data_IF_612443014529
#
_entry.id   IF_612443014529
#
_cell.length_a   1.000
_cell.length_b   1.000
_cell.length_c   1.000
_cell.angle_alpha   90.00
_cell.angle_beta   90.00
_cell.angle_gamma   90.00
#
_symmetry.space_group_name_H-M   'P 1'
#
loop_
_entity.id
_entity.type
_entity.pdbx_description
1 polymer ?
#
# COMPACT_ATOMS: atom_id res chain seq x y z
N UNK A 1 50.95 -26.56 -25.64
CA UNK A 1 50.05 -26.79 -25.06
C UNK A 1 49.43 -26.08 -24.11
N UNK A 2 49.31 -24.86 -24.04
CA UNK A 2 48.93 -24.25 -23.12
C UNK A 2 47.83 -22.67 -23.77
N UNK A 3 46.72 -23.09 -24.35
CA UNK A 3 45.85 -22.53 -24.61
C UNK A 3 44.27 -22.88 -24.32
N UNK A 4 44.30 -24.12 -24.07
CA UNK A 4 42.84 -24.79 -24.03
C UNK A 4 42.27 -24.29 -22.43
N UNK A 5 43.47 -23.84 -21.41
CA UNK A 5 42.64 -23.13 -19.84
C UNK A 5 42.09 -21.99 -19.76
N UNK A 6 42.21 -21.72 -20.86
CA UNK A 6 41.61 -19.66 -20.49
C UNK A 6 40.43 -19.78 -21.21
N UNK A 7 39.74 -20.29 -21.81
CA UNK A 7 38.49 -20.06 -22.07
C UNK A 7 37.05 -20.49 -21.01
N UNK A 8 38.02 -21.60 -20.28
CA UNK A 8 37.13 -22.18 -18.74
C UNK A 8 36.82 -21.10 -18.15
N UNK A 9 37.75 -20.00 -17.76
CA UNK A 9 37.83 -19.32 -16.67
C UNK A 9 36.96 -18.11 -16.93
N UNK A 10 36.94 -17.97 -18.64
CA UNK A 10 35.94 -17.01 -18.75
C UNK A 10 34.35 -17.04 -18.67
N UNK A 11 34.52 -18.71 -19.42
CA UNK A 11 32.73 -18.98 -18.96
C UNK A 11 31.86 -18.87 -17.46
N UNK A 12 32.86 -18.99 -16.75
CA UNK A 12 32.42 -18.96 -15.60
C UNK A 12 32.10 -17.35 -14.87
N UNK A 13 32.44 -16.18 -15.49
CA UNK A 13 32.06 -15.29 -14.96
C UNK A 13 31.20 -14.76 -15.91
N UNK A 14 29.95 -15.31 -16.34
CA UNK A 14 28.62 -15.24 -16.79
C UNK A 14 27.59 -15.49 -16.44
N UNK A 15 27.74 -15.95 -14.63
CA UNK A 15 26.88 -16.42 -14.16
C UNK A 15 26.09 -15.02 -13.39
N UNK A 16 26.46 -13.67 -14.04
CA UNK A 16 25.57 -12.70 -13.39
C UNK A 16 24.25 -13.06 -12.85
N UNK A 17 23.80 -13.36 -11.60
CA UNK A 17 22.78 -13.93 -11.11
C UNK A 17 21.82 -12.82 -12.05
N UNK A 18 21.27 -13.35 -12.93
CA UNK A 18 19.72 -12.57 -13.41
C UNK A 18 18.84 -13.05 -12.45
N UNK A 19 19.37 -11.62 -11.44
CA UNK A 19 17.80 -11.98 -10.44
C UNK A 19 16.58 -11.93 -11.25
N UNK A 20 15.76 -12.82 -11.39
CA UNK A 20 14.46 -13.24 -12.40
C UNK A 20 13.75 -11.98 -11.84
N UNK A 21 13.29 -11.23 -12.71
CA UNK A 21 12.39 -10.35 -13.08
C UNK A 21 10.92 -10.66 -12.21
N UNK A 22 10.32 -10.96 -11.17
CA UNK A 22 9.21 -11.37 -11.23
C UNK A 22 8.34 -9.75 -11.18
N UNK A 23 7.30 -9.76 -11.81
CA UNK A 23 6.61 -8.51 -12.38
C UNK A 23 5.21 -8.80 -11.81
N UNK A 24 5.06 -8.40 -10.38
CA UNK A 24 3.88 -8.42 -9.25
C UNK A 24 3.03 -7.46 -9.54
N UNK A 25 1.71 -6.95 -9.94
CA UNK A 25 1.31 -5.60 -10.02
C UNK A 25 0.22 -5.98 -8.76
N UNK A 26 -0.20 -5.31 -7.68
CA UNK A 26 -0.55 -5.15 -6.50
C UNK A 26 -1.50 -4.25 -6.73
N UNK A 27 -3.31 -4.65 -6.65
CA UNK A 27 -4.01 -3.95 -6.12
C UNK A 27 -5.25 -3.96 -4.95
N UNK A 28 -5.73 -2.83 -4.80
CA UNK A 28 -6.35 -3.18 -3.09
C UNK A 28 -7.50 -2.55 -3.70
N UNK A 29 -8.58 -3.02 -3.17
CA UNK A 29 -9.91 -3.37 -2.77
C UNK A 29 -10.48 -3.15 -1.51
N UNK A 30 -11.97 -1.56 -1.36
CA UNK A 30 -12.84 -1.79 0.11
C UNK A 30 -13.52 -2.87 -0.85
N UNK A 31 -13.32 -3.99 0.08
CA UNK A 31 -15.05 -4.70 0.26
C UNK A 31 -15.83 -4.25 1.32
N UNK A 32 -15.80 -3.95 2.36
CA UNK A 32 -16.53 -3.50 3.34
C UNK A 32 -16.28 -3.00 4.73
N UNK A 33 -17.29 -2.21 5.55
CA UNK A 33 -16.45 -1.82 6.70
C UNK A 33 -17.86 -2.77 7.67
N UNK A 34 -17.48 -3.01 8.51
CA UNK A 34 -18.85 -3.73 9.82
C UNK A 34 -17.99 -4.01 10.99
N UNK A 35 -18.95 -2.85 12.12
CA UNK A 35 -18.27 -2.51 13.32
C UNK A 35 -16.86 -2.29 13.14
N UNK A 36 -15.97 -2.20 14.05
CA UNK A 36 -14.86 -1.91 14.24
C UNK A 36 -13.19 -2.82 12.95
N UNK A 37 -14.35 -3.32 12.07
CA UNK A 37 -13.32 -3.54 11.24
C UNK A 37 -13.78 -3.50 9.56
N UNK A 38 -12.51 -2.89 8.90
CA UNK A 38 -12.22 -2.94 7.80
C UNK A 38 -11.86 -4.04 6.80
N UNK A 39 -12.78 -4.57 5.73
CA UNK A 39 -12.52 -5.45 4.92
C UNK A 39 -11.68 -5.23 3.49
N UNK A 40 -10.81 -5.35 3.51
CA UNK A 40 -9.79 -5.00 2.16
C UNK A 40 -9.44 -6.38 1.54
N UNK A 41 -9.46 -6.09 -0.34
CA UNK A 41 -9.29 -7.47 -0.49
C UNK A 41 -7.61 -6.48 -1.68
N UNK A 42 -6.49 -7.67 -1.55
CA UNK A 42 -5.30 -7.52 -2.23
C UNK A 42 -5.21 -8.46 -3.17
N UNK A 43 -5.16 -7.75 -4.59
CA UNK A 43 -4.79 -8.71 -5.16
C UNK A 43 -3.31 -8.71 -6.37
N UNK A 44 -2.37 -9.79 -6.01
CA UNK A 44 -0.96 -9.52 -7.04
C UNK A 44 -1.55 -9.98 -8.26
N UNK A 45 -1.34 -9.88 -9.28
CA UNK A 45 -1.23 -10.15 -10.84
C UNK A 45 -0.04 -10.21 -10.70
N UNK A 46 0.14 -10.70 -12.49
CA UNK A 46 1.33 -10.91 -13.19
C UNK A 46 1.64 -12.53 -12.71
N UNK A 47 3.10 -12.29 -12.36
CA UNK A 47 3.49 -13.67 -12.61
C UNK A 47 3.09 -14.40 -10.77
N UNK A 48 2.56 -13.80 -9.77
CA UNK A 48 2.33 -14.34 -8.64
C UNK A 48 0.60 -14.93 -8.50
N UNK A 49 -0.28 -14.21 -9.08
CA UNK A 49 -1.39 -14.54 -8.99
C UNK A 49 -2.20 -15.01 -7.81
N UNK A 50 -1.74 -14.09 -6.68
CA UNK A 50 -2.20 -13.70 -5.15
C UNK A 50 -3.04 -13.35 -4.90
N UNK A 51 -3.97 -13.54 -4.12
CA UNK A 51 -4.83 -12.72 -3.33
C UNK A 51 -4.91 -12.83 -1.82
N UNK A 52 -4.94 -12.06 -1.10
CA UNK A 52 -4.98 -11.38 0.29
C UNK A 52 -6.04 -10.81 0.86
N UNK A 53 -6.65 -11.46 1.56
CA UNK A 53 -7.28 -10.13 2.83
C UNK A 53 -6.99 -9.75 4.31
N UNK A 54 -7.63 -8.71 4.01
CA UNK A 54 -6.91 -7.96 5.29
C UNK A 54 -8.10 -7.12 5.72
N UNK A 55 -7.79 -7.77 7.21
CA UNK A 55 -9.07 -7.82 7.99
C UNK A 55 -7.80 -6.45 9.45
N UNK A 56 -8.95 -5.20 8.86
CA UNK A 56 -7.71 -4.35 9.70
C UNK A 56 -8.74 -4.00 10.57
N UNK A 57 -8.26 -4.02 11.86
CA UNK A 57 -9.52 -4.03 12.85
C UNK A 57 -8.66 -2.75 13.57
N UNK A 58 -9.66 -1.81 14.07
CA UNK A 58 -9.57 -0.47 14.67
C UNK A 58 -10.10 -0.31 15.84
N UNK A 59 -9.69 -0.01 16.70
CA UNK A 59 -10.07 0.01 18.54
C UNK A 59 -9.44 1.87 19.10
N UNK A 60 -10.02 1.95 19.79
CA UNK A 60 -9.09 2.62 20.94
C UNK A 60 -7.92 2.99 21.44
N UNK A 61 -7.30 1.72 21.04
CA UNK A 61 -5.60 1.54 21.25
C UNK A 61 -5.27 1.61 20.06
N UNK A 62 -5.38 1.67 19.19
CA UNK A 62 -4.64 1.70 17.78
C UNK A 62 -5.73 0.91 16.64
N UNK A 63 -4.73 0.92 15.51
CA UNK A 63 -5.10 -0.19 14.23
C UNK A 63 -4.36 -1.20 14.31
N UNK A 64 -5.01 -2.68 13.99
CA UNK A 64 -3.51 -3.68 13.86
C UNK A 64 -4.69 -4.58 12.89
N UNK A 65 -3.62 -5.00 11.64
CA UNK A 65 -4.20 -5.93 10.40
C UNK A 65 -4.00 -7.33 10.54
N UNK A 66 -4.84 -8.28 10.30
CA UNK A 66 -4.64 -9.50 10.15
C UNK A 66 -5.11 -10.00 8.80
N UNK A 67 -3.92 -10.58 7.83
CA UNK A 67 -3.79 -11.26 6.44
C UNK A 67 -4.24 -12.50 6.50
N UNK A 68 -4.87 -12.81 5.67
CA UNK A 68 -5.37 -14.27 5.19
C UNK A 68 -4.83 -14.67 3.74
N UNK A 69 -4.40 -15.24 3.09
CA UNK A 69 -4.43 -15.65 1.85
C UNK A 69 -5.88 -16.26 1.16
N UNK A 70 -5.99 -16.06 0.25
CA UNK A 70 -7.30 -16.72 -0.32
C UNK A 70 -6.61 -18.08 -1.10
N UNK A 71 -7.88 -19.35 -1.19
CA UNK A 71 -7.18 -20.38 -2.14
C UNK A 71 -7.41 -20.14 -3.26
N UNK A 72 -8.16 -19.36 -4.01
CA UNK A 72 -8.06 -19.10 -5.52
C UNK A 72 -8.21 -17.41 -5.67
N UNK A 73 -7.43 -17.24 -6.96
CA UNK A 73 -7.14 -16.07 -7.27
C UNK A 73 -8.22 -15.05 -7.60
N UNK A 74 -8.78 -13.54 -7.10
CA UNK A 74 -9.39 -13.44 -7.36
C UNK A 74 -10.88 -13.45 -7.33
N UNK A 75 -10.80 -14.24 -6.61
CA UNK A 75 -12.20 -14.49 -5.48
C UNK A 75 -12.55 -14.30 -4.97
N UNK A 76 -13.55 -13.05 -4.64
CA UNK A 76 -14.26 -12.47 -3.76
C UNK A 76 -15.18 -12.18 -3.25
N UNK A 77 -15.86 -13.60 -4.18
CA UNK A 77 -17.33 -13.80 -3.94
C UNK A 77 -17.61 -13.87 -3.04
N UNK A 78 -17.25 -14.98 -1.77
CA UNK A 78 -17.41 -14.83 -0.46
C UNK A 78 -17.64 -13.75 -0.21
N UNK A 79 -17.06 -12.52 -0.31
CA UNK A 79 -16.81 -11.06 0.85
C UNK A 79 -18.23 -10.76 0.24
N UNK A 80 -19.13 -10.90 -0.47
CA UNK A 80 -20.45 -10.31 -1.00
C UNK A 80 -21.29 -10.97 0.14
N UNK A 81 -20.96 -12.29 0.09
CA UNK A 81 -22.04 -13.15 1.30
C UNK A 81 -21.61 -12.70 2.60
N UNK A 82 -20.29 -12.35 2.42
CA UNK A 82 -20.24 -12.05 4.03
C UNK A 82 -21.06 -10.55 4.50
N UNK A 83 -21.23 -9.36 3.08
CA UNK A 83 -21.44 -8.26 3.34
C UNK A 83 -23.20 -8.59 3.58
N UNK A 84 -23.64 -9.44 3.28
CA UNK A 84 -25.52 -9.59 3.21
C UNK A 84 -25.35 -10.22 5.35
N UNK A 85 -24.28 -10.31 5.87
CA UNK A 85 -24.54 -11.06 6.99
C UNK A 85 -24.14 -10.29 7.67
N UNK A 86 -23.17 -9.01 7.35
CA UNK A 86 -22.85 -8.36 8.32
C UNK A 86 -23.71 -6.92 8.59
N UNK A 87 -23.77 -5.79 9.87
CA UNK A 87 -24.08 -4.90 9.34
C UNK A 87 -22.93 -4.24 8.71
N UNK A 88 -23.12 -3.23 8.18
CA UNK A 88 -22.09 -2.52 7.27
C UNK A 88 -22.13 -0.87 7.64
N UNK A 89 -20.97 -0.65 7.59
CA UNK A 89 -21.13 0.88 7.99
C UNK A 89 -21.34 1.29 6.50
N UNK A 90 -22.02 2.61 6.55
CA UNK A 90 -22.07 3.98 5.41
C UNK A 90 -20.87 4.45 4.89
N UNK A 91 -20.70 4.68 3.68
CA UNK A 91 -19.00 4.65 3.17
C UNK A 91 -19.37 5.83 2.49
N UNK A 92 -18.54 6.79 2.32
CA UNK A 92 -18.28 7.76 1.02
C UNK A 92 -17.11 7.74 0.53
N UNK A 93 -17.14 7.37 -0.97
CA UNK A 93 -16.38 7.37 -1.95
C UNK A 93 -16.05 8.85 -2.48
N UNK A 94 -14.46 8.99 -2.06
CA UNK A 94 -14.18 10.11 -2.33
C UNK A 94 -13.98 9.89 -3.50
N UNK A 95 -14.04 11.22 -4.33
CA UNK A 95 -13.45 11.56 -5.90
C UNK A 95 -12.42 12.78 -6.33
N UNK A 96 -11.45 12.41 -7.25
CA UNK A 96 -11.01 13.82 -7.91
C UNK A 96 -11.85 14.78 -8.08
N UNK A 97 -11.40 15.96 -7.36
CA UNK A 97 -11.50 17.17 -7.40
C UNK A 97 -10.72 17.88 -8.80
N UNK A 98 -9.58 17.76 -8.45
CA UNK A 98 -8.89 18.33 -9.28
C UNK A 98 -6.87 17.25 -9.13
N UNK A 99 -6.16 17.72 -9.91
CA UNK A 99 -5.29 16.70 -10.05
C UNK A 99 -4.50 16.24 -8.73
N UNK A 100 -4.46 17.40 -7.88
CA UNK A 100 -3.98 17.18 -6.36
C UNK A 100 -5.23 16.85 -5.04
N UNK A 101 -6.70 16.78 -5.19
CA UNK A 101 -7.47 16.80 -4.26
C UNK A 101 -8.30 15.80 -4.85
N UNK A 102 -8.65 14.79 -3.29
CA UNK A 102 -9.89 14.03 -3.63
C UNK A 102 -10.61 14.39 -2.18
N UNK A 103 -11.87 14.67 -2.30
CA UNK A 103 -12.61 15.13 -2.06
C UNK A 103 -14.40 14.41 -2.12
N UNK A 104 -15.28 14.52 -1.38
CA UNK A 104 -16.84 14.93 -2.00
C UNK A 104 -18.00 16.00 -1.47
N UNK A 105 -18.93 15.91 -2.48
CA UNK A 105 -19.92 17.44 -1.81
C UNK A 105 -20.13 17.65 -0.68
N UNK A 106 -19.84 16.58 0.19
CA UNK A 106 -21.12 16.72 1.65
C UNK A 106 -19.50 16.50 2.89
N UNK A 107 -18.57 17.08 2.26
CA UNK A 107 -17.65 16.78 2.67
C UNK A 107 -16.64 18.56 2.91
N UNK A 108 -16.22 19.11 3.47
CA UNK A 108 -15.94 20.42 3.89
C UNK A 108 -13.87 20.31 3.82
N UNK A 109 -13.92 19.43 3.57
CA UNK A 109 -12.01 18.62 3.80
C UNK A 109 -12.07 18.09 2.59
N UNK A 110 -10.41 17.83 2.11
CA UNK A 110 -9.89 17.19 1.42
C UNK A 110 -8.87 16.53 1.77
N UNK A 111 -8.10 15.05 0.55
CA UNK A 111 -7.42 14.58 1.12
C UNK A 111 -6.39 14.48 -0.35
N UNK A 112 -5.08 14.69 -0.06
CA UNK A 112 -3.78 14.97 -0.55
C UNK A 112 -3.09 13.97 -0.83
N UNK A 113 -2.02 13.67 -2.02
CA UNK A 113 -1.09 12.62 -1.77
C UNK A 113 0.29 13.59 -1.06
N UNK A 114 1.07 12.91 -0.13
CA UNK A 114 2.21 13.86 0.26
C UNK A 114 2.88 14.69 -0.63
N UNK A 115 3.53 16.02 -0.42
CA UNK A 115 4.42 15.84 -0.78
C UNK A 115 5.56 15.27 -1.50
N UNK A 116 6.21 15.41 -3.16
CA UNK A 116 7.72 14.81 -3.34
C UNK A 116 8.31 14.60 -2.88
N UNK A 117 9.44 13.58 -2.10
CA UNK A 117 10.96 13.96 -1.91
C UNK A 117 11.49 13.08 -2.39
N UNK A 118 12.45 13.68 -3.95
CA UNK A 118 13.14 13.43 -4.41
C UNK A 118 14.58 12.12 -3.80
N UNK A 119 14.68 12.86 -2.43
CA UNK A 119 15.73 12.39 -2.07
C UNK A 119 15.35 11.31 -0.86
N UNK A 120 14.44 10.69 -0.93
CA UNK A 120 14.03 9.31 -0.68
C UNK A 120 13.85 8.48 -1.24
N UNK A 121 13.46 8.80 -2.89
CA UNK A 121 13.63 7.59 -4.17
C UNK A 121 14.80 7.41 -4.53
N UNK A 122 15.77 8.75 -4.20
CA UNK A 122 16.93 7.91 -4.38
C UNK A 122 17.86 6.80 -3.63
N UNK A 123 17.59 7.51 -1.90
CA UNK A 123 17.27 6.47 -0.47
C UNK A 123 17.10 5.25 -0.61
N UNK A 124 15.99 4.98 -1.61
CA UNK A 124 15.44 3.93 -1.96
C UNK A 124 15.98 3.17 -2.81
N UNK A 125 16.10 3.85 -4.29
CA UNK A 125 17.69 3.13 -5.19
C UNK A 125 18.27 2.20 -4.08
N UNK A 126 19.01 3.28 -3.84
CA UNK A 126 20.64 3.14 -3.08
C UNK A 126 19.93 1.73 -2.64
N UNK A 127 19.14 1.84 -1.66
CA UNK A 127 19.24 0.39 -0.63
C UNK A 127 18.51 -0.51 -1.52
N UNK A 128 18.33 -0.54 -2.41
CA UNK A 128 17.70 -1.80 -3.80
C UNK A 128 19.26 -2.44 -4.12
N UNK A 129 20.19 -1.19 -4.76
CA UNK A 129 21.50 -1.66 -5.31
C UNK A 129 22.08 -2.38 -4.53
N UNK A 130 22.50 -2.44 -2.43
CA UNK A 130 22.72 -2.56 -1.66
C UNK A 130 22.77 -4.09 -1.29
N UNK A 131 21.54 -4.34 -2.21
CA UNK A 131 20.79 -5.89 -2.02
C UNK A 131 19.73 -5.86 -1.14
N UNK A 132 18.79 -4.77 -0.49
CA UNK A 132 17.62 -4.64 -0.26
C UNK A 132 16.68 -4.69 -1.63
N UNK A 133 15.24 -5.69 -0.90
CA UNK A 133 14.57 -6.19 -1.85
C UNK A 133 13.06 -5.35 -1.76
N UNK A 134 12.54 -4.78 -1.24
CA UNK A 134 11.16 -4.11 -0.87
C UNK A 134 11.20 -3.09 0.17
N UNK A 135 9.94 -1.80 0.14
CA UNK A 135 10.01 -1.42 1.01
C UNK A 135 9.99 -1.34 2.50
N UNK A 136 9.35 -3.11 3.43
CA UNK A 136 9.50 -3.68 3.86
C UNK A 136 10.94 -3.42 4.73
N UNK A 137 11.92 -4.24 4.35
CA UNK A 137 13.41 -3.89 4.33
C UNK A 137 14.10 -2.63 4.15
N UNK A 138 13.18 -1.60 3.32
CA UNK A 138 14.04 -0.28 3.26
C UNK A 138 13.57 0.21 4.88
N UNK A 139 12.40 0.40 5.19
CA UNK A 139 12.16 0.49 6.38
C UNK A 139 12.69 0.01 7.60
N UNK A 140 13.12 -1.02 7.57
CA UNK A 140 14.04 -1.72 8.81
C UNK A 140 15.03 -1.16 8.63
N UNK A 141 15.71 -0.92 7.53
CA UNK A 141 16.94 -0.16 7.35
C UNK A 141 16.54 1.10 7.80
N UNK A 142 16.07 1.88 8.58
CA UNK A 142 15.82 3.58 8.43
C UNK A 142 15.51 3.83 9.60
N UNK A 143 16.47 4.50 10.74
CA UNK A 143 16.35 5.24 12.36
C UNK A 143 15.60 6.25 12.31
N UNK A 144 14.50 6.68 10.87
CA UNK A 144 13.51 7.55 11.57
C UNK A 144 12.30 7.47 10.52
N UNK A 145 10.86 7.78 10.74
CA UNK A 145 9.75 7.46 10.20
C UNK A 145 9.98 8.11 8.43
N UNK A 146 10.29 7.38 7.65
CA UNK A 146 10.55 7.55 6.04
C UNK A 146 9.01 7.52 5.63
N UNK A 147 8.11 6.85 6.46
CA UNK A 147 6.41 7.04 5.55
C UNK A 147 5.75 8.15 5.68
N UNK A 148 5.24 9.08 4.69
CA UNK A 148 4.41 10.22 4.62
C UNK A 148 2.90 9.51 5.04
N UNK A 149 2.25 10.18 5.75
CA UNK A 149 0.85 10.11 5.31
C UNK A 149 0.17 11.05 4.31
N UNK A 150 -0.72 10.92 3.87
CA UNK A 150 -1.16 11.91 2.77
C UNK A 150 -2.05 13.03 3.68
N UNK A 151 -1.99 14.25 3.12
CA UNK A 151 -2.32 15.79 3.75
C UNK A 151 -4.03 15.47 3.79
N UNK A 152 -4.37 15.58 4.86
CA UNK A 152 -5.71 16.12 4.93
C UNK A 152 -5.87 17.55 5.40
N UNK A 153 -6.65 18.27 4.91
CA UNK A 153 -7.02 19.51 5.44
C UNK A 153 -7.69 20.07 6.53
N UNK A 154 -8.37 18.60 7.15
CA UNK A 154 -8.25 18.68 8.54
C UNK A 154 -7.39 17.60 9.71
N UNK A 155 -7.90 18.37 10.78
CA UNK A 155 -6.54 17.51 12.24
C UNK A 155 -7.02 15.41 11.67
N UNK A 156 -5.99 14.62 11.08
CA UNK A 156 -6.28 13.78 10.83
C UNK A 156 -4.68 12.72 11.71
N UNK A 157 -4.60 11.81 12.37
CA UNK A 157 -4.19 11.05 12.72
C UNK A 157 -3.68 9.79 12.16
N UNK A 158 -2.15 9.21 11.27
CA UNK A 158 -2.24 8.13 11.09
C UNK A 158 -2.22 6.77 12.09
N UNK A 159 -3.44 6.09 12.02
CA UNK A 159 -3.19 4.56 12.51
C UNK A 159 -2.59 3.54 12.42
N UNK A 160 -2.59 3.45 11.02
CA UNK A 160 -1.84 2.24 10.04
C UNK A 160 -1.45 2.32 8.88
N UNK A 161 -0.36 1.94 8.25
CA UNK A 161 0.49 1.88 7.42
C UNK A 161 0.25 0.14 6.84
N UNK A 162 -0.12 0.03 6.09
CA UNK A 162 0.25 -1.48 5.31
C UNK A 162 1.59 -1.52 5.01
N UNK A 163 1.92 -2.89 5.08
CA UNK A 163 3.39 -3.43 5.77
C UNK A 163 4.12 -3.46 4.46
N UNK A 164 3.66 -3.35 3.18
CA UNK A 164 4.46 -3.96 2.08
C UNK A 164 4.10 -2.94 1.06
N UNK A 165 3.45 -1.66 1.49
CA UNK A 165 3.59 -0.52 1.10
C UNK A 165 4.89 0.79 1.00
N UNK A 166 4.97 0.95 -0.12
CA UNK A 166 6.01 2.26 0.04
C UNK A 166 5.02 3.69 -0.25
N UNK A 167 5.30 4.15 1.20
CA UNK A 167 4.67 5.71 1.73
C UNK A 167 5.04 6.73 1.40
N UNK A 168 6.05 6.66 0.18
CA UNK A 168 6.53 8.35 -0.23
C UNK A 168 6.26 8.31 -1.66
N UNK A 169 6.15 9.94 -1.85
CA UNK A 169 6.15 9.83 -3.78
C UNK A 169 4.77 9.02 -4.01
N UNK A 170 4.07 8.58 -3.42
CA UNK A 170 2.36 8.27 -4.22
C UNK A 170 1.52 9.14 -4.52
N UNK A 171 0.57 8.62 -5.53
CA UNK A 171 -0.40 9.00 -5.67
C UNK A 171 -1.55 8.37 -5.19
N UNK A 172 -2.80 8.72 -4.89
CA UNK A 172 -4.39 8.42 -4.21
C UNK A 172 -4.58 7.56 -5.41
N UNK A 173 -4.86 6.13 -5.43
CA UNK A 173 -5.57 5.29 -6.02
C UNK A 173 -6.57 5.16 -5.93
N UNK A 174 -7.43 5.65 -4.68
CA UNK A 174 -8.78 5.48 -4.12
C UNK A 174 -9.17 6.10 -3.07
N UNK A 175 -10.16 6.50 -2.46
CA UNK A 175 -10.26 7.04 -1.12
C UNK A 175 -11.39 6.81 -0.55
N UNK A 176 -11.94 6.63 1.04
CA UNK A 176 -12.76 6.27 1.36
C UNK A 176 -13.11 6.61 2.47
N UNK A 177 -14.44 7.58 3.17
CA UNK A 177 -14.06 7.85 4.46
C UNK A 177 -15.72 7.36 5.31
N UNK A 178 -15.47 7.11 6.07
CA UNK A 178 -16.91 5.93 7.39
C UNK A 178 -17.19 6.92 8.60
N UNK A 179 -18.12 7.79 7.92
CA UNK A 179 -18.93 9.13 8.49
C UNK A 179 -18.70 8.26 10.23
N UNK A 180 -19.72 7.09 10.42
CA UNK A 180 -19.74 6.96 11.59
C UNK A 180 -18.59 7.02 13.29
N UNK A 181 -17.09 6.03 12.05
CA UNK A 181 -16.25 6.25 13.26
C UNK A 181 -14.82 7.08 12.69
N UNK A 182 -15.43 8.36 11.76
CA UNK A 182 -14.28 8.87 11.66
C UNK A 182 -13.14 8.58 10.86
N UNK A 183 -13.35 7.74 10.35
CA UNK A 183 -12.15 6.65 9.52
C UNK A 183 -12.05 6.98 8.13
N UNK A 184 -10.82 7.67 7.75
CA UNK A 184 -10.28 7.62 6.41
C UNK A 184 -9.47 6.36 5.86
N UNK A 185 -10.06 5.81 4.61
CA UNK A 185 -8.66 4.46 3.88
C UNK A 185 -8.58 5.54 2.95
N UNK A 186 -7.08 5.44 2.26
CA UNK A 186 -6.66 6.05 1.37
C UNK A 186 -5.71 5.01 1.07
N UNK A 187 -6.13 4.19 -0.70
CA UNK A 187 -5.03 3.12 -1.37
C UNK A 187 -4.04 3.85 -1.63
N UNK A 188 -2.91 3.54 -2.11
CA UNK A 188 -1.82 4.49 -2.55
C UNK A 188 -1.49 3.43 -4.10
N UNK A 189 -0.95 4.24 -4.85
CA UNK A 189 -0.52 4.18 -6.24
C UNK A 189 1.32 4.45 -6.43
N UNK A 190 1.65 3.79 -6.34
CA UNK A 190 3.10 4.12 -6.21
C UNK A 190 3.95 3.62 -7.58
N UNK A 191 4.23 4.55 -8.23
CA UNK A 191 4.78 4.32 -9.63
C UNK A 191 6.66 3.82 -9.43
N UNK A 192 7.17 4.07 -7.86
CA UNK A 192 8.44 3.35 -7.63
C UNK A 192 8.54 1.88 -7.39
N UNK A 193 8.75 1.04 -8.50
CA UNK A 193 9.11 -0.44 -8.18
C UNK A 193 10.28 -0.56 -7.81
N UNK A 194 9.69 -2.27 -7.32
CA UNK A 194 10.71 -2.79 -5.98
C UNK A 194 11.84 -3.73 -7.13
N UNK A 195 12.68 -4.60 -6.47
CA UNK A 195 13.20 -5.41 -7.50
C UNK A 195 12.01 -6.64 -7.92
N UNK A 196 12.57 -7.26 -9.33
CA UNK A 196 11.40 -7.43 -9.54
C UNK A 196 10.66 -6.74 -10.70
N UNK A 197 10.32 -5.52 -10.75
CA UNK A 197 9.25 -5.31 -11.22
C UNK A 197 8.41 -5.02 -10.60
N UNK A 198 8.33 -5.40 -9.23
CA UNK A 198 6.83 -5.33 -7.94
C UNK A 198 6.55 -3.77 -8.24
N UNK A 199 5.07 -3.55 -8.23
CA UNK A 199 4.27 -2.43 -7.42
C UNK A 199 4.52 -3.04 -6.14
N UNK A 200 4.82 -1.31 -5.75
CA UNK A 200 5.02 -1.24 -3.92
C UNK A 200 3.57 -0.54 -3.56
N UNK A 201 2.21 -0.89 -3.80
CA UNK A 201 0.89 -0.27 -3.44
C UNK A 201 0.70 -0.61 -1.98
N UNK A 202 -0.04 -0.03 -1.20
CA UNK A 202 -0.54 -0.08 0.08
C UNK A 202 -1.55 0.80 0.44
N UNK A 203 -1.91 0.94 1.78
CA UNK A 203 -3.09 1.10 2.20
C UNK A 203 -3.03 2.30 3.06
N UNK A 204 -3.67 3.38 4.21
CA UNK A 204 -3.24 3.87 5.23
C UNK A 204 -4.94 4.10 5.85
N UNK A 205 -4.72 3.82 6.84
CA UNK A 205 -6.05 4.30 7.75
C UNK A 205 -5.61 5.02 8.62
N UNK A 206 -6.67 5.99 8.31
CA UNK A 206 -6.18 7.83 9.29
C UNK A 206 -8.05 7.74 10.47
N UNK A 207 -7.57 8.21 11.76
CA UNK A 207 -8.38 8.59 12.14
C UNK A 207 -8.42 10.15 12.22
N UNK A 208 -9.86 10.92 11.83
CA UNK A 208 -9.98 12.65 11.62
C UNK A 208 -10.36 12.70 12.77
N UNK A 209 -9.99 13.67 13.25
CA UNK A 209 -10.45 14.23 14.81
C UNK A 209 -11.52 15.44 14.21
N UNK A 210 -12.30 16.19 14.71
CA UNK A 210 -13.14 17.36 14.65
C UNK A 210 -12.19 18.65 14.62
N UNK A 211 -12.31 19.17 14.40
CA UNK A 211 -12.20 20.71 15.07
C UNK A 211 -12.59 20.73 16.02
N UNK A 212 -11.80 20.98 17.21
CA UNK A 212 -11.89 21.41 18.71
C UNK A 212 -13.12 22.76 17.96
N UNK A 213 -14.27 22.68 18.23
CA UNK A 213 -15.18 24.15 18.56
C UNK A 213 -14.50 25.17 19.49
N UNK A 214 -14.30 26.74 18.62
CA UNK A 214 -13.80 27.50 19.41
C UNK A 214 -14.30 27.50 21.09
#
# INVERSE_FOLDING_TARGET
>A
MATIRLFVVLLLLCCFTAKASTNGEQTYRLLFKSGDVIWIGQDIGGEYELSMLHQVTVTDKGAADGQSMLRTYDDWTFAADLKNIFRTDPVMALKPLDDHAWGHSDLDWTVRAPATDASLTEQFFAHVYDGGSNAQTFYAAQKSPTKHPPAVSVKAVPLLFSDHGLFFNYTIDAAWYFPRSRLLLVFTHQPTKAVGLDTMHGFIVMQLNEPTAP
#
